data_IF_591015800739
#
_entry.id   IF_591015800739
#
_cell.length_a   1.000
_cell.length_b   1.000
_cell.length_c   1.000
_cell.angle_alpha   90.00
_cell.angle_beta   90.00
_cell.angle_gamma   90.00
#
_symmetry.space_group_name_H-M   'P 1'
#
loop_
_entity.id
_entity.type
_entity.pdbx_description
1 polymer ?
#
# COMPACT_ATOMS: atom_id res chain seq x y z
N UNK A 1 -5.51 -19.07 -6.88
CA UNK A 1 -7.24 -17.44 -7.10
C UNK A 1 -6.87 -17.26 -5.89
N UNK A 2 -6.45 -15.85 -6.17
CA UNK A 2 -6.63 -14.84 -5.04
C UNK A 2 -8.16 -14.92 -4.26
N UNK A 3 -7.77 -15.18 -2.78
CA UNK A 3 -8.86 -15.06 -1.72
C UNK A 3 -9.73 -13.52 -1.97
N UNK A 4 -11.24 -13.75 -1.54
CA UNK A 4 -12.15 -12.69 -1.18
C UNK A 4 -10.95 -11.79 -0.11
N UNK A 5 -10.42 -12.47 0.38
CA UNK A 5 -9.77 -11.67 2.03
C UNK A 5 -8.51 -10.92 1.26
N UNK A 6 -8.02 -11.96 0.49
CA UNK A 6 -6.68 -11.15 -0.21
C UNK A 6 -7.01 -9.53 -1.11
N UNK A 7 -8.24 -9.46 -1.83
CA UNK A 7 -8.29 -8.25 -2.34
C UNK A 7 -9.06 -7.29 -1.24
N UNK A 8 -9.95 -8.13 -0.25
CA UNK A 8 -9.77 -6.90 0.62
C UNK A 8 -8.79 -5.96 1.53
N UNK A 9 -7.41 -7.17 1.53
CA UNK A 9 -6.60 -7.09 2.50
C UNK A 9 -5.27 -5.53 1.91
N UNK A 10 -5.44 -6.00 0.04
CA UNK A 10 -4.59 -5.22 -1.10
C UNK A 10 -5.75 -3.84 -0.79
N UNK A 11 -7.05 -3.97 -0.73
CA UNK A 11 -7.76 -2.65 -0.99
C UNK A 11 -7.44 -1.35 0.33
N UNK A 12 -7.74 -2.45 1.47
CA UNK A 12 -7.09 -1.90 2.74
C UNK A 12 -6.05 -1.04 3.10
N UNK A 13 -4.58 -1.72 2.54
CA UNK A 13 -3.46 -1.41 2.42
C UNK A 13 -3.67 -0.11 0.95
N UNK A 14 -3.62 -0.12 -0.29
CA UNK A 14 -4.43 0.73 -0.90
C UNK A 14 -4.78 2.14 -0.62
N UNK A 15 -6.00 2.07 0.39
CA UNK A 15 -6.89 3.21 0.88
C UNK A 15 -5.96 3.71 1.76
N UNK A 16 -5.27 3.26 2.49
CA UNK A 16 -4.45 3.57 3.68
C UNK A 16 -2.87 4.62 2.98
N UNK A 17 -2.16 3.76 2.27
CA UNK A 17 -1.54 4.47 1.37
C UNK A 17 -1.90 5.79 0.50
N UNK A 18 -2.92 5.82 -0.01
CA UNK A 18 -3.31 6.65 -0.81
C UNK A 18 -3.75 7.80 0.58
N UNK A 19 -4.04 7.66 1.34
CA UNK A 19 -4.46 8.82 2.51
C UNK A 19 -3.11 9.13 3.28
N UNK A 20 -2.03 8.16 3.39
CA UNK A 20 -1.40 8.87 3.89
C UNK A 20 -0.24 9.66 2.51
N UNK A 21 -0.34 9.32 1.26
CA UNK A 21 0.44 10.75 0.35
C UNK A 21 -0.68 11.34 -0.11
N UNK A 22 -1.94 11.55 0.16
CA UNK A 22 -2.73 13.45 0.19
C UNK A 22 -2.19 13.94 2.10
N UNK A 23 -1.50 12.83 2.95
CA UNK A 23 -1.43 13.55 3.97
C UNK A 23 -0.03 14.00 3.61
N UNK A 24 0.88 13.37 3.26
CA UNK A 24 2.18 14.28 2.65
C UNK A 24 2.22 15.31 2.05
N UNK A 25 0.83 15.55 1.41
CA UNK A 25 0.88 16.98 0.84
C UNK A 25 0.93 18.39 1.52
N UNK A 26 0.44 17.85 2.98
CA UNK A 26 0.39 18.90 3.66
C UNK A 26 1.72 19.18 4.55
N UNK A 27 1.84 20.47 3.45
CA UNK A 27 3.06 21.32 4.53
C UNK A 27 2.77 22.50 5.18
N UNK A 28 3.58 23.42 5.85
CA UNK A 28 3.45 24.62 6.74
C UNK A 28 2.96 25.21 6.17
N UNK A 29 1.72 26.28 6.38
CA UNK A 29 0.93 27.18 5.46
C UNK A 29 -0.20 26.87 4.12
N UNK A 30 0.09 25.50 4.07
CA UNK A 30 -0.68 24.69 2.84
C UNK A 30 -2.25 24.01 3.59
N UNK A 31 -3.05 24.49 3.30
CA UNK A 31 -4.34 24.22 4.18
C UNK A 31 -5.00 23.39 2.99
N UNK A 32 -6.48 22.94 3.29
CA UNK A 32 -7.75 22.31 2.70
C UNK A 32 -8.38 22.95 1.65
N UNK A 33 -8.44 24.20 1.91
CA UNK A 33 -8.63 25.33 0.91
C UNK A 33 -7.44 25.74 -0.41
N UNK A 34 -6.40 26.05 0.42
CA UNK A 34 -5.32 26.30 -0.68
C UNK A 34 -4.19 24.87 -1.58
N UNK A 35 -4.43 24.15 -0.92
CA UNK A 35 -4.13 22.87 -1.86
C UNK A 35 -4.32 22.52 -3.23
N UNK A 36 -3.61 22.50 -4.37
CA UNK A 36 -3.70 21.84 -5.80
C UNK A 36 -4.57 20.31 -5.61
N UNK A 37 -5.74 20.49 -5.78
CA UNK A 37 -6.59 18.87 -5.69
C UNK A 37 -6.27 18.03 -6.37
N UNK A 38 -6.14 18.71 -8.20
CA UNK A 38 -5.51 17.97 -8.99
C UNK A 38 -4.64 17.12 -8.86
N UNK A 39 -3.30 17.57 -8.41
CA UNK A 39 -2.45 17.28 -7.86
C UNK A 39 -1.91 16.10 -6.73
N UNK A 40 -2.78 16.52 -5.90
CA UNK A 40 -2.80 15.90 -4.71
C UNK A 40 -3.76 14.33 -5.01
N UNK A 41 -5.14 14.55 -5.58
CA UNK A 41 -5.58 13.08 -5.78
C UNK A 41 -4.31 12.16 -6.74
N UNK A 42 -4.42 13.31 -7.68
CA UNK A 42 -2.88 12.27 -8.25
C UNK A 42 -2.51 11.57 -8.02
N UNK A 43 -1.17 11.91 -6.62
CA UNK A 43 -0.31 11.31 -6.00
C UNK A 43 -1.34 10.34 -4.95
N UNK A 44 -2.50 10.57 -4.71
CA UNK A 44 -3.21 9.58 -3.77
C UNK A 44 -3.75 8.43 -4.78
N UNK A 45 -4.00 8.52 -5.68
CA UNK A 45 -4.09 7.47 -6.63
C UNK A 45 -3.39 6.89 -7.42
N UNK A 46 -1.79 7.55 -7.29
CA UNK A 46 -0.90 6.80 -8.41
C UNK A 46 -0.24 6.00 -6.87
N UNK A 47 -0.13 6.66 -5.36
CA UNK A 47 0.18 5.64 -4.69
C UNK A 47 -0.82 4.55 -4.02
N UNK A 48 -1.91 4.28 -4.43
CA UNK A 48 -2.87 3.54 -4.31
C UNK A 48 -2.34 2.48 -5.65
N UNK A 49 -2.58 3.06 -7.00
CA UNK A 49 -2.26 1.86 -8.22
C UNK A 49 -1.43 1.49 -7.58
N UNK A 50 0.23 1.93 -6.54
CA UNK A 50 1.52 1.44 -6.65
C UNK A 50 1.45 0.02 -5.71
N UNK A 51 0.45 -0.08 -4.66
CA UNK A 51 0.01 -0.57 -3.41
C UNK A 51 -0.82 -2.06 -4.06
N UNK A 52 -1.94 -1.62 -4.83
CA UNK A 52 -2.43 -2.70 -5.73
C UNK A 52 -1.31 -3.38 -6.43
N UNK A 53 -0.46 -2.70 -7.03
CA UNK A 53 0.51 -3.52 -8.30
C UNK A 53 1.75 -4.13 -7.14
N UNK A 54 2.01 -3.86 -6.13
CA UNK A 54 3.30 -4.26 -5.30
C UNK A 54 2.61 -5.44 -4.50
N UNK A 55 1.06 -5.57 -3.92
CA UNK A 55 0.12 -6.54 -3.78
C UNK A 55 0.09 -7.71 -4.83
N UNK A 56 -0.09 -7.23 -5.36
CA UNK A 56 0.10 -8.58 -6.95
C UNK A 56 1.31 -8.89 -7.04
N UNK A 57 1.92 -8.21 -7.19
CA UNK A 57 3.28 -9.04 -7.41
C UNK A 57 4.06 -9.69 -6.21
N UNK A 58 3.64 -9.15 -4.43
CA UNK A 58 4.16 -10.12 -3.64
C UNK A 58 3.49 -10.98 -3.89
N UNK A 59 2.54 -11.28 -4.00
CA UNK A 59 1.84 -12.57 -4.64
C UNK A 59 1.89 -13.80 -5.69
N UNK A 60 3.54 -12.90 -6.98
CA UNK A 60 3.67 -13.78 -7.36
C UNK A 60 4.98 -14.16 -7.09
N UNK A 61 5.64 -13.62 -6.36
CA UNK A 61 7.53 -13.86 -5.43
C UNK A 61 6.97 -14.38 -4.50
N UNK A 62 5.83 -14.57 -3.62
CA UNK A 62 5.60 -15.25 -2.76
C UNK A 62 5.24 -17.11 -2.58
N UNK A 63 6.60 -17.91 -2.67
CA UNK A 63 6.02 -19.01 -2.67
C UNK A 63 5.50 -19.50 -1.22
N UNK A 64 4.74 -20.49 -1.02
CA UNK A 64 3.73 -21.20 0.23
C UNK A 64 4.85 -20.93 1.15
N UNK A 65 6.09 -20.83 1.62
CA UNK A 65 6.89 -21.88 2.00
C UNK A 65 7.87 -21.21 3.08
N UNK A 66 8.32 -19.69 2.86
CA UNK A 66 9.12 -19.08 3.79
C UNK A 66 8.52 -17.60 3.89
N UNK A 67 8.18 -18.05 5.82
CA UNK A 67 8.36 -16.77 6.44
C UNK A 67 9.84 -16.16 6.39
N UNK A 68 10.23 -14.72 5.43
CA UNK A 68 11.16 -14.25 5.47
C UNK A 68 11.85 -13.17 6.69
N UNK A 69 11.48 -13.56 7.88
CA UNK A 69 11.61 -13.26 9.20
C UNK A 69 12.08 -13.88 10.39
N UNK A 70 11.98 -15.54 9.98
CA UNK A 70 12.40 -16.41 11.09
C UNK A 70 13.25 -17.31 10.11
N UNK A 71 14.64 -17.93 10.50
CA UNK A 71 15.33 -18.95 10.27
C UNK A 71 14.74 -20.22 10.84
N UNK A 72 15.16 -21.34 10.11
CA UNK A 72 13.97 -22.51 10.82
C UNK A 72 14.68 -22.98 12.19
N UNK A 73 14.11 -22.56 13.17
CA UNK A 73 14.81 -23.02 14.73
C UNK A 73 15.41 -24.69 14.23
N UNK A 74 16.73 -25.12 14.62
CA UNK A 74 16.97 -26.06 14.70
C UNK A 74 16.06 -26.43 15.93
N UNK A 75 15.74 -27.49 15.41
CA UNK A 75 15.38 -29.16 16.53
C UNK A 75 16.26 -29.00 17.40
N UNK A 76 16.65 -28.42 18.26
CA UNK A 76 17.66 -29.60 19.30
C UNK A 76 16.47 -30.16 20.27
#
# INVERSE_FOLDING_TARGET
>A
MHSKTFWKDALERAIKTAAQAILAVFVAGVTILTIDWIDTLAIGATAALVSILTSIASTSIGNRDSASLIAPGTKE
#
